data_IF_686129112459
#
_entry.id   IF_686129112459
#
_cell.length_a   1.000
_cell.length_b   1.000
_cell.length_c   1.000
_cell.angle_alpha   90.00
_cell.angle_beta   90.00
_cell.angle_gamma   90.00
#
_symmetry.space_group_name_H-M   'P 1'
#
loop_
_entity.id
_entity.type
_entity.pdbx_description
1 polymer ?
#
# COMPACT_ATOMS: atom_id res chain seq x y z
N UNK A 1 17.67 -10.73 36.02
CA UNK A 1 16.10 -11.23 35.63
C UNK A 1 15.65 -9.86 35.61
N UNK A 2 14.49 -9.51 34.64
CA UNK A 2 13.94 -8.37 34.26
C UNK A 2 14.64 -7.65 33.41
N UNK A 3 13.78 -7.17 32.29
CA UNK A 3 12.53 -6.76 31.77
C UNK A 3 13.45 -5.94 30.07
N UNK A 4 13.07 -6.99 28.81
CA UNK A 4 11.71 -6.52 28.14
C UNK A 4 12.00 -4.66 27.25
N UNK A 5 11.94 -5.23 25.88
CA UNK A 5 10.92 -4.41 25.06
C UNK A 5 11.54 -3.22 24.91
N UNK A 6 11.66 -2.72 23.75
CA UNK A 6 10.65 -2.56 22.32
C UNK A 6 10.51 -0.96 22.35
N UNK A 7 10.97 -0.41 21.64
CA UNK A 7 10.38 1.25 21.48
C UNK A 7 9.97 1.19 19.82
N UNK A 8 8.90 0.77 19.45
CA UNK A 8 9.40 0.50 17.51
C UNK A 8 8.57 2.11 17.51
N UNK A 9 9.23 3.24 17.03
CA UNK A 9 9.02 3.85 16.52
C UNK A 9 8.06 4.23 15.43
N UNK A 10 6.70 3.77 15.22
CA UNK A 10 5.66 4.09 14.56
C UNK A 10 5.84 5.71 14.36
N UNK A 11 6.58 5.64 12.97
CA UNK A 11 6.27 6.99 12.68
C UNK A 11 5.01 7.00 11.56
N UNK A 12 4.23 7.37 12.60
CA UNK A 12 2.29 7.76 11.82
C UNK A 12 2.91 9.04 11.19
N UNK A 13 3.21 8.81 9.94
CA UNK A 13 3.27 9.99 9.17
C UNK A 13 1.28 11.21 8.90
N UNK A 14 0.95 11.22 9.80
CA UNK A 14 -0.18 12.40 9.47
C UNK A 14 -0.61 12.59 8.39
N UNK A 15 -1.43 12.06 7.47
CA UNK A 15 -1.27 12.28 6.19
C UNK A 15 -2.24 13.69 6.17
N UNK A 16 -1.32 15.15 5.79
CA UNK A 16 -1.94 16.46 5.79
C UNK A 16 -2.34 16.52 4.48
N UNK A 17 -3.73 16.90 4.03
CA UNK A 17 -4.76 17.18 2.78
C UNK A 17 -4.10 18.18 1.85
N UNK A 18 -2.59 17.98 1.58
CA UNK A 18 -2.20 19.02 -0.07
C UNK A 18 -3.23 19.25 -1.22
N UNK A 19 -3.59 20.12 -0.81
CA UNK A 19 -4.67 20.28 -1.89
C UNK A 19 -3.82 21.47 -2.35
N UNK A 20 -3.64 20.61 -3.86
CA UNK A 20 -3.07 21.56 -4.78
C UNK A 20 -1.64 21.05 -5.84
N UNK A 21 -1.02 19.48 -5.02
CA UNK A 21 -0.19 18.77 -5.32
C UNK A 21 -1.00 18.34 -6.38
N UNK A 22 -0.35 17.97 -7.79
CA UNK A 22 -1.13 17.07 -8.91
C UNK A 22 -0.84 15.31 -8.20
N UNK A 23 -1.91 14.82 -8.13
CA UNK A 23 -1.96 13.53 -7.73
C UNK A 23 -0.92 12.76 -8.30
N UNK A 24 -0.23 12.43 -7.39
CA UNK A 24 0.74 11.22 -8.27
C UNK A 24 0.49 9.76 -8.65
N UNK A 25 0.73 9.59 -10.10
CA UNK A 25 0.26 8.59 -10.91
C UNK A 25 0.12 6.98 -10.11
N UNK A 26 -0.11 6.05 -10.30
CA UNK A 26 -0.05 4.56 -9.79
C UNK A 26 1.30 4.02 -9.98
N UNK A 27 2.29 4.24 -11.10
CA UNK A 27 2.89 4.07 -11.56
C UNK A 27 4.38 4.41 -10.55
N UNK A 28 4.24 6.23 -10.30
CA UNK A 28 5.43 6.65 -9.19
C UNK A 28 5.56 6.64 -8.17
N UNK A 29 3.76 6.25 -7.69
CA UNK A 29 4.06 5.45 -6.24
C UNK A 29 4.98 4.01 -6.27
N UNK A 30 4.10 3.63 -7.17
CA UNK A 30 4.96 2.30 -7.20
C UNK A 30 6.72 2.14 -7.11
N UNK A 31 7.47 3.21 -7.77
CA UNK A 31 8.39 3.54 -8.07
C UNK A 31 8.91 3.72 -6.64
N UNK A 32 8.46 4.78 -5.91
CA UNK A 32 8.52 5.61 -4.90
C UNK A 32 8.53 4.34 -3.31
N UNK A 33 7.58 3.23 -3.46
CA UNK A 33 7.81 1.85 -2.72
C UNK A 33 9.02 1.22 -2.51
N UNK A 34 9.17 1.11 -4.46
CA UNK A 34 10.50 0.14 -4.48
C UNK A 34 11.62 1.05 -4.16
N UNK A 35 11.75 2.68 -4.32
CA UNK A 35 12.81 3.16 -3.80
C UNK A 35 12.82 3.14 -2.26
N UNK A 36 11.70 3.42 -1.74
CA UNK A 36 12.13 3.33 -0.15
C UNK A 36 12.59 2.47 0.36
N UNK A 37 12.25 0.84 -0.03
CA UNK A 37 12.45 -0.13 0.26
C UNK A 37 14.50 -0.28 -0.06
N UNK A 38 14.54 0.52 -1.35
CA UNK A 38 16.04 0.17 -1.53
C UNK A 38 17.35 0.85 -0.63
N UNK A 39 16.30 2.15 -0.58
CA UNK A 39 17.18 3.25 0.56
C UNK A 39 17.35 2.56 2.07
N UNK A 40 16.75 1.68 2.58
CA UNK A 40 16.31 0.90 3.46
C UNK A 40 17.50 -0.51 3.70
N UNK A 41 17.82 -1.25 2.09
CA UNK A 41 17.98 -2.35 2.52
C UNK A 41 19.31 -2.36 1.50
N UNK A 42 19.94 -1.38 0.65
CA UNK A 42 20.37 -1.46 -0.23
C UNK A 42 19.73 -1.71 -1.72
N UNK A 43 20.76 -1.39 -2.87
CA UNK A 43 20.23 -1.40 -4.11
C UNK A 43 21.33 -2.58 -5.36
N UNK A 44 21.99 -3.12 -4.18
CA UNK A 44 23.05 -4.41 -4.83
C UNK A 44 22.47 -5.85 -4.58
N UNK A 45 21.83 -6.50 -5.83
CA UNK A 45 21.40 -7.58 -5.32
C UNK A 45 22.34 -8.76 -6.78
N UNK A 46 21.70 -10.18 -6.47
CA UNK A 46 22.37 -11.21 -7.08
C UNK A 46 21.62 -11.47 -8.24
N UNK A 47 20.14 -11.16 -7.85
CA UNK A 47 19.57 -10.97 -9.71
C UNK A 47 17.91 -10.75 -8.68
N UNK A 48 16.77 -10.23 -9.67
CA UNK A 48 15.51 -9.40 -9.58
C UNK A 48 14.86 -10.69 -10.03
N UNK A 49 13.83 -10.93 -9.33
CA UNK A 49 12.51 -11.96 -10.10
C UNK A 49 10.98 -11.17 -9.93
N UNK A 50 10.47 -11.54 -10.65
CA UNK A 50 9.15 -10.96 -10.13
C UNK A 50 8.59 -9.75 -11.14
N UNK A 51 9.36 -9.24 -11.75
CA UNK A 51 9.27 -7.84 -12.58
C UNK A 51 7.92 -7.88 -13.38
N UNK A 52 6.76 -7.13 -12.72
CA UNK A 52 5.25 -7.18 -13.30
C UNK A 52 5.66 -5.65 -14.43
N UNK A 53 6.48 -4.71 -13.60
CA UNK A 53 6.30 -3.28 -14.15
C UNK A 53 8.42 -3.06 -14.07
N UNK A 54 9.25 -3.14 -15.28
CA UNK A 54 10.40 -2.89 -15.07
C UNK A 54 10.44 -1.28 -15.65
N UNK A 55 9.29 -0.61 -16.61
CA UNK A 55 9.81 0.20 -16.81
C UNK A 55 9.47 1.49 -15.47
N UNK A 56 8.72 1.05 -14.14
CA UNK A 56 8.69 2.19 -13.14
C UNK A 56 9.89 1.74 -12.23
N UNK A 57 10.58 0.48 -12.39
CA UNK A 57 11.88 0.33 -11.29
C UNK A 57 12.68 1.45 -11.47
N UNK A 58 12.75 1.43 -10.26
CA UNK A 58 14.04 2.61 -9.80
C UNK A 58 15.23 1.72 -9.79
N UNK A 59 16.78 2.71 -10.33
CA UNK A 59 17.33 2.13 -10.79
C UNK A 59 18.56 0.75 -9.58
N UNK A 60 18.68 -0.02 -9.67
CA UNK A 60 19.42 -1.25 -9.22
C UNK A 60 20.72 -1.86 -9.80
N UNK A 61 21.45 -2.45 -8.87
CA UNK A 61 22.43 -2.88 -9.49
C UNK A 61 22.56 -4.56 -9.30
N UNK A 62 22.87 -5.22 -10.23
CA UNK A 62 23.52 -6.76 -10.32
C UNK A 62 24.66 -7.18 -10.05
N UNK A 63 24.96 -7.61 -9.47
CA UNK A 63 26.31 -7.77 -8.60
C UNK A 63 26.12 -8.99 -7.99
N UNK A 64 27.52 -10.21 -8.78
CA UNK A 64 27.52 -11.63 -8.22
C UNK A 64 28.24 -11.76 -7.04
N UNK A 65 28.53 -10.63 -6.53
CA UNK A 65 28.85 -10.76 -4.79
C UNK A 65 28.13 -10.75 -3.90
N UNK A 66 26.52 -10.16 -4.13
CA UNK A 66 25.24 -9.81 -3.78
C UNK A 66 25.31 -11.31 -3.13
N UNK A 67 24.95 -11.40 -1.72
CA UNK A 67 24.26 -12.55 -1.21
C UNK A 67 22.82 -13.20 -0.80
N UNK A 68 22.35 -11.91 -2.05
CA UNK A 68 20.77 -12.19 -1.42
C UNK A 68 19.89 -11.95 -3.37
N UNK A 69 19.00 -12.54 -3.57
CA UNK A 69 18.09 -12.33 -4.40
C UNK A 69 17.14 -11.36 -4.40
N UNK A 70 16.14 -10.45 -4.97
CA UNK A 70 15.13 -10.00 -4.84
C UNK A 70 13.91 -10.81 -5.49
N UNK A 71 12.92 -10.30 -4.88
CA UNK A 71 11.71 -11.11 -5.57
C UNK A 71 10.95 -10.27 -4.90
N UNK A 72 10.26 -9.41 -6.52
CA UNK A 72 9.26 -8.28 -6.62
C UNK A 72 7.89 -9.06 -6.50
N UNK A 73 6.65 -8.91 -5.70
CA UNK A 73 5.39 -9.33 -5.87
C UNK A 73 4.63 -8.74 -6.58
N UNK A 74 3.52 -9.14 -7.15
CA UNK A 74 2.36 -7.96 -8.43
C UNK A 74 1.92 -7.06 -7.41
N UNK A 75 2.02 -5.87 -7.59
CA UNK A 75 1.13 -4.85 -6.70
C UNK A 75 -0.06 -5.10 -6.93
N UNK A 76 -0.94 -4.31 -5.75
CA UNK A 76 -2.33 -4.31 -5.15
C UNK A 76 -2.64 -3.15 -5.13
N UNK A 77 -3.50 -2.64 -5.91
CA UNK A 77 -4.21 -1.29 -6.04
C UNK A 77 -6.22 -1.46 -5.51
N UNK A 78 -6.30 -1.17 -4.32
CA UNK A 78 -7.35 -0.80 -4.04
C UNK A 78 -8.09 0.54 -3.64
N UNK A 79 -9.24 0.31 -4.46
CA UNK A 79 -9.96 1.63 -3.87
C UNK A 79 -11.26 1.42 -2.76
N UNK A 80 -10.95 2.33 -1.77
CA UNK A 80 -12.06 2.21 -0.93
C UNK A 80 -12.83 3.76 -1.18
N UNK A 81 -14.44 3.46 -1.06
CA UNK A 81 -15.24 4.68 -1.28
C UNK A 81 -15.16 5.66 0.56
N UNK A 82 -14.51 6.83 0.67
CA UNK A 82 -14.82 7.42 2.08
C UNK A 82 -15.72 8.44 2.15
N UNK A 83 -16.18 9.10 0.94
CA UNK A 83 -17.18 9.89 0.66
C UNK A 83 -18.49 9.89 -0.19
N UNK A 84 -19.09 11.26 -0.56
CA UNK A 84 -19.73 11.18 -2.05
C UNK A 84 -18.73 11.20 -3.61
N UNK A 85 -17.65 11.96 -2.83
CA UNK A 85 -17.10 11.81 -4.30
C UNK A 85 -15.50 11.85 -3.98
N UNK A 86 -15.42 10.96 -2.84
CA UNK A 86 -13.66 10.79 -2.22
C UNK A 86 -13.76 9.36 -1.97
N UNK A 87 -12.61 8.75 -2.44
CA UNK A 87 -11.97 7.47 -2.25
C UNK A 87 -10.37 7.49 -2.02
N UNK A 88 -10.63 6.10 -0.86
CA UNK A 88 -9.07 6.26 -0.53
C UNK A 88 -8.50 5.09 -1.55
N UNK A 89 -7.36 5.57 -2.30
CA UNK A 89 -6.59 4.22 -2.62
C UNK A 89 -5.52 4.05 -1.48
N UNK A 90 -5.26 2.97 -2.32
CA UNK A 90 -4.10 2.26 -1.21
C UNK A 90 -3.46 1.22 -2.17
N UNK A 91 -2.35 1.54 -2.33
CA UNK A 91 -1.48 0.70 -3.30
C UNK A 91 -0.64 -0.20 -2.35
N UNK A 92 -0.46 -1.81 -2.47
CA UNK A 92 0.27 -2.49 -1.77
C UNK A 92 1.28 -3.51 -2.39
N UNK A 93 2.39 -3.87 -2.15
CA UNK A 93 3.61 -4.51 -2.89
C UNK A 93 3.96 -5.00 -1.66
N UNK A 94 4.52 -6.07 -2.28
CA UNK A 94 5.57 -7.53 -1.19
C UNK A 94 6.79 -7.40 -1.91
N UNK A 95 7.79 -7.16 -1.00
CA UNK A 95 9.39 -7.13 -1.98
C UNK A 95 9.96 -8.37 -0.62
N UNK A 96 10.53 -9.36 -1.17
CA UNK A 96 11.39 -10.17 -0.33
C UNK A 96 13.03 -10.80 -0.69
N UNK A 97 13.75 -10.40 0.10
CA UNK A 97 14.93 -11.30 -0.51
C UNK A 97 14.82 -12.84 -0.09
N UNK A 98 15.33 -13.46 -1.29
CA UNK A 98 14.98 -15.28 -1.02
C UNK A 98 16.28 -15.69 0.13
N UNK A 99 17.40 -15.24 0.16
CA UNK A 99 18.47 -16.06 0.62
C UNK A 99 18.43 -15.42 2.19
N UNK A 100 17.68 -14.39 2.76
CA UNK A 100 17.40 -13.99 4.48
C UNK A 100 16.85 -14.81 4.80
N UNK A 101 16.39 -14.95 5.87
CA UNK A 101 15.83 -15.45 6.96
C UNK A 101 14.69 -14.51 7.05
N UNK A 102 14.85 -13.34 6.14
CA UNK A 102 13.97 -12.58 6.41
C UNK A 102 12.47 -12.68 5.88
N UNK A 103 11.16 -12.34 6.31
CA UNK A 103 9.92 -12.44 5.95
C UNK A 103 10.02 -11.73 5.13
N UNK A 104 8.59 -11.56 3.98
CA UNK A 104 8.57 -10.47 3.01
C UNK A 104 8.12 -9.64 3.83
N UNK A 105 8.64 -8.33 2.78
CA UNK A 105 8.06 -7.15 3.93
C UNK A 105 6.84 -6.83 2.72
N UNK A 106 5.96 -5.68 3.30
CA UNK A 106 5.00 -5.60 2.63
C UNK A 106 4.47 -3.97 2.55
N UNK A 107 5.18 -3.12 1.77
CA UNK A 107 5.13 -1.69 1.91
C UNK A 107 3.53 -1.50 1.20
N UNK A 108 3.51 -0.25 1.63
CA UNK A 108 1.90 0.09 1.17
C UNK A 108 1.92 1.71 1.33
N UNK A 109 1.32 2.20 0.68
CA UNK A 109 1.18 3.76 0.27
C UNK A 109 -0.93 4.09 0.21
N UNK A 110 -1.08 4.66 1.18
CA UNK A 110 -2.43 5.18 1.17
C UNK A 110 -2.48 6.81 1.00
N UNK A 111 -3.70 7.04 -0.02
CA UNK A 111 -4.12 8.37 0.05
C UNK A 111 -5.97 8.60 -0.14
N UNK A 112 -5.98 10.09 -0.16
CA UNK A 112 -7.28 10.31 -0.89
C UNK A 112 -7.44 11.04 -2.00
N UNK A 113 -8.55 10.25 -3.21
CA UNK A 113 -8.81 10.91 -4.28
C UNK A 113 -10.14 11.38 -4.82
N UNK A 114 -10.49 12.47 -5.13
CA UNK A 114 -11.83 12.87 -5.69
C UNK A 114 -11.82 11.49 -7.27
N UNK A 115 -13.10 11.62 -7.07
CA UNK A 115 -13.51 10.99 -8.03
C UNK A 115 -13.55 11.09 -9.20
N UNK A 116 -13.15 12.48 -9.99
CA UNK A 116 -12.62 12.66 -11.67
C UNK A 116 -11.30 12.79 -11.30
N UNK A 117 -10.39 12.50 -10.61
CA UNK A 117 -9.35 12.35 -10.57
C UNK A 117 -8.63 10.72 -10.25
N UNK A 118 -9.29 9.67 -9.96
CA UNK A 118 -9.54 8.64 -9.42
C UNK A 118 -9.78 7.71 -11.11
N UNK A 119 -10.84 8.00 -11.51
CA UNK A 119 -11.36 8.19 -12.93
C UNK A 119 -10.04 8.17 -14.13
N UNK A 120 -9.59 9.51 -14.06
CA UNK A 120 -8.31 9.90 -14.98
C UNK A 120 -7.17 8.89 -14.57
N UNK A 121 -6.85 8.33 -13.18
CA UNK A 121 -5.85 8.23 -12.97
C UNK A 121 -6.13 5.97 -13.47
N UNK A 122 -7.03 5.86 -13.17
CA UNK A 122 -7.47 4.27 -13.86
C UNK A 122 -7.52 4.28 -14.72
N UNK A 123 -7.84 5.51 -15.80
CA UNK A 123 -7.36 5.02 -17.17
C UNK A 123 -6.39 5.18 -18.12
N UNK A 124 -5.19 5.98 -17.06
CA UNK A 124 -3.88 6.14 -17.38
C UNK A 124 -3.00 4.79 -16.91
N UNK A 125 -3.56 4.22 -16.23
CA UNK A 125 -2.72 2.86 -15.29
C UNK A 125 -2.65 2.23 -16.27
N UNK A 126 -1.34 1.42 -16.30
CA UNK A 126 -1.20 0.20 -17.09
C UNK A 126 -2.05 -0.96 -15.96
N UNK A 127 -2.34 -2.28 -16.89
CA UNK A 127 -3.17 -3.33 -16.04
C UNK A 127 -3.10 -3.90 -15.18
N UNK A 128 -1.65 -3.97 -14.56
CA UNK A 128 -1.53 -4.30 -13.40
C UNK A 128 -1.62 -3.01 -12.29
N UNK A 129 -1.57 -1.83 -12.65
CA UNK A 129 -1.51 -0.77 -11.40
C UNK A 129 -3.11 -0.39 -11.29
N UNK A 130 -4.30 -0.61 -12.39
CA UNK A 130 -5.37 -0.39 -12.54
C UNK A 130 -5.82 -0.36 -11.16
N UNK A 131 -5.88 -1.84 -10.32
CA UNK A 131 -6.61 -1.84 -9.25
C UNK A 131 -8.25 -2.42 -9.45
N UNK A 132 -8.93 -2.64 -8.42
CA UNK A 132 -10.30 -3.11 -8.88
C UNK A 132 -11.17 -2.31 -9.13
N UNK A 133 -12.13 -2.50 -10.18
CA UNK A 133 -13.22 -1.39 -11.17
C UNK A 133 -13.49 -0.86 -9.64
N UNK A 134 -13.83 1.01 -9.61
CA UNK A 134 -13.97 1.78 -8.50
C UNK A 134 -15.77 1.71 -7.87
N UNK A 135 -16.61 1.49 -9.53
CA UNK A 135 -17.71 0.80 -9.13
C UNK A 135 -18.43 -0.11 -8.65
N UNK A 136 -17.63 -1.06 -8.30
CA UNK A 136 -18.16 -2.51 -8.07
C UNK A 136 -17.81 -2.19 -6.58
N UNK A 137 -16.89 -2.04 -6.17
CA UNK A 137 -16.51 -1.63 -4.81
C UNK A 137 -17.37 -1.06 -3.66
N UNK A 138 -17.99 -0.14 -4.32
CA UNK A 138 -19.29 0.93 -3.38
C UNK A 138 -20.50 -0.27 -3.23
N UNK A 139 -20.62 -1.41 -3.97
CA UNK A 139 -21.54 -2.32 -3.78
C UNK A 139 -21.27 -2.81 -2.29
N UNK A 140 -20.00 -3.10 -2.27
CA UNK A 140 -19.66 -4.19 -1.14
C UNK A 140 -19.87 -3.63 0.12
N UNK A 141 -18.66 -2.33 0.47
CA UNK A 141 -18.30 -2.35 1.54
C UNK A 141 -19.11 -1.43 2.72
N UNK A 142 -20.40 -0.50 1.89
CA UNK A 142 -21.55 -0.19 2.43
C UNK A 142 -22.51 -1.07 3.19
N UNK A 143 -22.06 -2.49 3.12
CA UNK A 143 -23.47 -3.23 3.80
C UNK A 143 -22.42 -4.01 4.80
N UNK A 144 -21.25 -3.89 4.65
CA UNK A 144 -20.43 -4.27 5.71
C UNK A 144 -20.21 -3.17 7.13
N UNK A 145 -20.19 -2.00 6.66
CA UNK A 145 -20.36 -0.72 7.89
C UNK A 145 -21.46 -0.69 8.39
N UNK A 146 -22.48 -0.85 8.08
CA UNK A 146 -23.64 -1.45 8.43
C UNK A 146 -23.79 -1.77 9.57
N UNK A 147 -22.91 -3.09 9.11
CA UNK A 147 -23.41 -4.68 10.14
C UNK A 147 -22.29 -4.29 11.44
N UNK A 148 -21.19 -3.89 11.06
CA UNK A 148 -20.01 -3.17 12.45
C UNK A 148 -20.60 -2.21 13.39
N UNK A 149 -21.31 -1.20 12.76
CA UNK A 149 -21.96 -0.12 13.61
C UNK A 149 -23.33 -0.46 14.32
N UNK A 150 -24.23 -1.51 14.06
CA UNK A 150 -25.30 -1.96 14.67
C UNK A 150 -24.16 -2.66 16.07
N UNK A 151 -23.16 -3.73 15.54
CA UNK A 151 -23.08 -5.04 16.98
C UNK A 151 -22.33 -3.99 18.19
N UNK A 152 -21.52 -2.39 17.57
CA UNK A 152 -20.61 -1.58 18.38
C UNK A 152 -21.76 -0.83 19.30
N UNK A 153 -23.23 -0.45 18.56
CA UNK A 153 -24.02 -0.08 19.22
C UNK A 153 -24.84 -0.92 20.46
N UNK A 154 -25.10 -2.08 20.27
CA UNK A 154 -25.37 -2.92 20.83
C UNK A 154 -24.55 -2.98 22.34
N UNK A 155 -23.47 -3.22 22.10
CA UNK A 155 -22.45 -3.65 23.12
C UNK A 155 -22.30 -2.37 24.40
N UNK A 156 -21.98 -1.07 23.29
CA UNK A 156 -22.05 0.11 24.26
C UNK A 156 -23.22 0.07 25.00
N UNK A 157 -24.75 -0.19 24.69
CA UNK A 157 -25.89 -0.50 25.83
C UNK A 157 -25.62 -1.46 26.70
N UNK A 158 -25.48 -2.22 26.51
CA UNK A 158 -24.84 -3.17 27.48
C UNK A 158 -23.91 -2.68 28.63
N UNK A 159 -22.72 -1.64 28.45
CA UNK A 159 -21.50 -1.02 29.24
C UNK A 159 -21.85 -0.17 29.77
N UNK A 160 -23.47 1.00 29.36
CA UNK A 160 -23.79 2.03 30.12
C UNK A 160 -24.98 1.73 30.75
N UNK A 161 -25.36 0.47 31.37
CA UNK A 161 -25.98 -0.29 32.11
C UNK A 161 -25.62 -0.65 33.22
N UNK A 162 -24.16 -1.51 33.22
CA UNK A 162 -23.58 -1.92 34.18
C UNK A 162 -22.62 -1.08 35.06
#
# INVERSE_FOLDING_TARGET
MYSQNKTWILAILAAMPLWGMTQPHNGEIYRQLVQNYFSAHGNHFLRVQGQPLAEFMPPYTIDSLAGSSLIVGLPTVKYGRVGKRHFSRTLGLSLSLQDSSVRPMYVSYTDTLEKKVLLRLYRQSPDQLKGDKPTAMARWIFPLALISGSVGGVLALFFVRS
#
